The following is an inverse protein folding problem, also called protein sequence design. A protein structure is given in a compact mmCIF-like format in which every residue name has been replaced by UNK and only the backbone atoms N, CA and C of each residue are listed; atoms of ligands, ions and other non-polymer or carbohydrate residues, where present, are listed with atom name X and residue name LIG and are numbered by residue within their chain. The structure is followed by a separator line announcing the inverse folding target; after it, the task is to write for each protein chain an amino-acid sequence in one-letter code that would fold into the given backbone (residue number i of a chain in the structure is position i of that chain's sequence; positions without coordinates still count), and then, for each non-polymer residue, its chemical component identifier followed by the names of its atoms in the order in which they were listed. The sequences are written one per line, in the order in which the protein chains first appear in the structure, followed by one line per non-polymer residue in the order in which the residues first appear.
data_IF_409027802987
#
_entry.id   IF_409027802987
#
_cell.length_a   1.000
_cell.length_b   1.000
_cell.length_c   1.000
_cell.angle_alpha   90.00
_cell.angle_beta   90.00
_cell.angle_gamma   90.00
#
_symmetry.space_group_name_H-M   'P 1'
#
loop_
_entity.id
_entity.type
_entity.pdbx_description
1 polymer ?
#
# COMPACT_ATOMS: atom_id res chain seq x y z
N UNK A 1 38.45 41.84 -10.25
CA UNK A 1 37.47 42.25 -8.65
C UNK A 1 38.16 43.10 -8.07
N UNK A 2 38.81 44.15 -8.15
CA UNK A 2 38.78 45.54 -7.37
C UNK A 2 38.29 46.39 -8.66
N UNK A 3 37.91 46.51 -9.82
CA UNK A 3 37.35 47.21 -10.91
C UNK A 3 35.79 47.45 -10.20
N UNK A 4 35.23 46.38 -10.62
CA UNK A 4 34.00 46.09 -9.77
C UNK A 4 33.40 46.50 -8.41
N UNK A 5 34.73 46.52 -7.33
CA UNK A 5 34.16 46.73 -6.12
C UNK A 5 34.38 48.39 -6.21
N UNK A 6 35.09 49.02 -6.78
CA UNK A 6 35.12 50.33 -6.78
C UNK A 6 33.67 51.24 -7.60
N UNK A 7 33.56 50.47 -8.50
CA UNK A 7 31.97 50.82 -9.38
C UNK A 7 30.83 51.16 -8.27
N UNK A 8 30.87 49.65 -7.54
CA UNK A 8 29.46 49.23 -6.63
C UNK A 8 29.56 50.45 -5.39
N UNK A 9 30.86 51.25 -4.99
CA UNK A 9 31.06 51.93 -4.11
C UNK A 9 30.52 53.58 -4.26
N UNK A 10 31.11 53.52 -5.79
CA UNK A 10 31.21 55.13 -6.51
C UNK A 10 29.13 55.20 -6.40
N UNK A 11 28.62 53.97 -7.39
CA UNK A 11 27.67 53.87 -7.16
C UNK A 11 27.06 54.08 -6.16
N UNK A 12 27.18 53.48 -5.24
CA UNK A 12 26.56 53.73 -3.98
C UNK A 12 26.30 54.92 -3.33
N UNK A 13 27.25 55.59 -3.68
CA UNK A 13 27.32 57.02 -3.09
C UNK A 13 26.84 58.10 -4.05
N UNK A 14 26.50 57.70 -5.44
CA UNK A 14 25.49 58.39 -5.88
C UNK A 14 24.34 58.30 -5.62
N UNK A 15 24.44 57.04 -5.15
CA UNK A 15 22.29 56.80 -4.47
C UNK A 15 22.19 57.66 -3.27
N UNK A 16 23.13 57.32 -2.87
CA UNK A 16 23.05 57.65 -1.31
C UNK A 16 22.63 59.38 -1.53
N UNK A 17 23.64 60.15 -2.42
CA UNK A 17 23.39 61.48 -2.73
C UNK A 17 22.26 62.25 -3.12
N UNK A 18 21.81 60.80 -4.41
CA UNK A 18 20.39 61.52 -5.13
C UNK A 18 19.42 60.87 -3.94
N UNK A 19 19.23 59.71 -3.65
CA UNK A 19 18.30 59.90 -1.86
C UNK A 19 18.08 60.64 -1.09
N UNK A 20 19.22 61.64 -0.56
CA UNK A 20 19.39 62.99 0.05
C UNK A 20 19.10 63.59 -0.60
N UNK A 21 18.75 63.71 -1.68
CA UNK A 21 18.27 65.38 -2.65
C UNK A 21 16.69 64.94 -2.77
N UNK A 22 16.69 63.83 -3.43
CA UNK A 22 15.02 63.61 -2.76
C UNK A 22 14.08 63.69 -1.32
N UNK A 23 14.72 63.39 -0.68
CA UNK A 23 14.03 63.56 1.04
C UNK A 23 14.37 64.67 1.23
N UNK A 24 15.70 65.43 0.49
CA UNK A 24 15.39 67.37 0.75
C UNK A 24 14.48 68.03 -0.04
N UNK A 25 14.14 67.43 -1.10
CA UNK A 25 12.99 68.18 -2.29
C UNK A 25 11.57 67.63 -1.49
N UNK A 26 11.57 66.77 -1.02
CA UNK A 26 9.94 66.37 -0.54
C UNK A 26 9.83 67.55 1.31
N UNK A 27 11.28 67.27 1.96
CA UNK A 27 11.33 68.43 2.95
C UNK A 27 10.75 69.68 2.61
N UNK A 28 11.64 70.47 1.39
CA UNK A 28 11.05 71.49 1.22
C UNK A 28 9.54 71.47 0.41
N UNK A 29 8.70 70.70 -0.14
CA UNK A 29 7.69 70.72 -0.76
C UNK A 29 6.86 70.21 0.99
N UNK A 30 7.05 70.02 1.61
CA UNK A 30 6.21 69.58 2.92
C UNK A 30 6.25 70.86 3.93
N UNK A 31 7.69 71.99 3.67
CA UNK A 31 7.60 72.95 4.75
C UNK A 31 6.55 74.45 3.84
N UNK A 32 6.85 74.12 2.52
CA UNK A 32 5.97 74.84 1.77
C UNK A 32 4.51 74.81 2.05
N UNK A 33 3.94 73.10 2.29
CA UNK A 33 2.65 73.66 2.39
C UNK A 33 2.44 73.24 3.81
N UNK A 34 3.55 73.23 4.58
CA UNK A 34 2.86 73.60 6.27
C UNK A 34 3.12 75.24 6.49
N UNK A 35 3.67 76.01 5.52
CA UNK A 35 3.41 77.24 5.74
C UNK A 35 2.42 77.77 4.63
N UNK A 36 1.29 76.97 3.86
CA UNK A 36 0.44 77.11 3.78
C UNK A 36 -0.41 76.97 4.29
N UNK A 37 -0.60 75.70 4.92
CA UNK A 37 -1.64 75.51 6.02
C UNK A 37 -1.64 76.42 7.17
N UNK A 38 -0.40 76.54 7.51
CA UNK A 38 -0.52 77.98 8.71
C UNK A 38 -1.38 79.35 8.08
N UNK A 39 -0.92 79.54 6.94
CA UNK A 39 -1.61 81.21 6.52
C UNK A 39 -2.94 80.64 6.36
N UNK A 40 -3.82 79.38 6.01
CA UNK A 40 -5.00 79.33 5.79
C UNK A 40 -5.78 78.76 7.46
N UNK A 41 -4.99 79.02 7.93
CA UNK A 41 -5.35 78.80 9.44
C UNK A 41 -5.57 79.84 10.29
N UNK A 42 -4.77 80.77 9.79
CA UNK A 42 -4.82 82.13 9.99
C UNK A 42 -5.89 82.96 9.64
N UNK A 43 -6.51 82.71 8.59
CA UNK A 43 -7.28 83.19 7.61
C UNK A 43 -8.65 82.86 7.78
N UNK A 44 -9.03 82.72 9.04
CA UNK A 44 -10.14 82.30 9.88
C UNK A 44 -11.66 83.06 8.92
N UNK A 45 -12.50 82.27 8.26
CA UNK A 45 -13.24 83.28 8.06
C UNK A 45 -14.89 83.60 8.83
N UNK A 46 -14.65 85.04 9.64
CA UNK A 46 -15.79 85.53 10.27
C UNK A 46 -17.05 84.66 10.06
N UNK A 47 -17.59 84.08 10.98
CA UNK A 47 -18.58 83.28 11.08
C UNK A 47 -19.98 83.77 10.57
N UNK A 48 -20.06 83.21 9.77
CA UNK A 48 -21.71 83.79 9.25
C UNK A 48 -22.79 83.39 9.24
N UNK A 49 -23.75 83.70 9.60
CA UNK A 49 -24.99 83.33 10.54
C UNK A 49 -25.74 82.15 10.08
N UNK A 50 -25.31 82.05 8.53
CA UNK A 50 -26.36 80.95 8.01
C UNK A 50 -25.52 79.72 7.70
N UNK A 51 -25.18 78.63 8.39
CA UNK A 51 -24.24 77.50 9.00
C UNK A 51 -24.37 76.64 7.62
N UNK A 52 -25.55 76.56 6.98
CA UNK A 52 -26.24 75.52 5.68
C UNK A 52 -25.38 76.45 4.46
N UNK A 53 -25.61 77.16 4.30
CA UNK A 53 -25.08 78.60 2.76
C UNK A 53 -23.70 78.14 2.43
N UNK A 54 -22.86 78.58 3.78
CA UNK A 54 -21.06 78.00 3.94
C UNK A 54 -20.82 77.23 3.87
N UNK A 55 -21.76 75.50 4.46
CA UNK A 55 -21.33 74.23 4.31
C UNK A 55 -21.24 73.71 2.74
N UNK A 56 -22.25 74.41 2.00
CA UNK A 56 -22.39 74.02 0.64
C UNK A 56 -21.31 74.69 -0.02
N UNK A 57 -21.26 76.30 0.07
CA UNK A 57 -19.45 76.96 -0.73
C UNK A 57 -18.43 76.37 -0.11
N UNK A 58 -18.29 76.01 1.02
CA UNK A 58 -16.98 74.74 1.13
C UNK A 58 -16.77 73.76 0.65
N UNK A 59 -18.49 73.02 0.45
CA UNK A 59 -18.12 71.61 -0.74
C UNK A 59 -17.69 72.17 -2.12
N UNK A 60 -18.11 73.43 -2.65
CA UNK A 60 -18.24 73.61 -3.88
C UNK A 60 -16.77 74.36 -4.06
N UNK A 61 -16.03 74.71 -3.30
CA UNK A 61 -14.55 75.44 -3.37
C UNK A 61 -14.26 73.73 -3.43
N UNK A 62 -13.84 73.25 -2.11
CA UNK A 62 -12.75 71.36 -2.34
C UNK A 62 -13.15 70.90 -3.72
N UNK A 63 -14.54 70.84 -4.27
CA UNK A 63 -15.14 70.24 -5.08
C UNK A 63 -14.48 70.41 -6.51
N UNK A 64 -13.94 71.83 -6.72
CA UNK A 64 -13.48 72.47 -7.77
C UNK A 64 -12.05 72.75 -7.89
N UNK A 65 -11.49 72.40 -6.13
CA UNK A 65 -10.18 72.49 -6.14
C UNK A 65 -9.89 70.52 -6.38
N UNK A 66 -10.72 69.60 -6.37
CA UNK A 66 -10.18 68.06 -6.71
C UNK A 66 -10.39 68.01 -8.07
N UNK A 67 -11.14 69.11 -8.53
CA UNK A 67 -11.39 68.82 -10.47
C UNK A 67 -10.01 69.90 -10.57
N UNK A 68 -9.39 70.68 -10.15
CA UNK A 68 -7.97 71.26 -10.35
C UNK A 68 -7.00 70.07 -10.60
N UNK A 69 -6.87 69.93 -9.28
CA UNK A 69 -5.72 68.49 -8.94
C UNK A 69 -5.79 67.37 -9.99
N UNK A 70 -7.56 66.96 -10.52
CA UNK A 70 -7.14 65.51 -11.10
C UNK A 70 -6.91 66.14 -12.63
N UNK A 71 -6.82 67.82 -12.94
CA UNK A 71 -6.70 67.90 -14.15
C UNK A 71 -4.82 67.87 -14.32
N UNK A 72 -4.36 68.69 -13.08
CA UNK A 72 -3.07 69.19 -13.31
C UNK A 72 -2.37 67.62 -13.37
N UNK A 73 -1.21 68.06 -14.44
CA UNK A 73 -0.12 66.92 -14.30
C UNK A 73 0.92 66.74 -13.73
N UNK A 74 0.76 65.64 -13.11
CA UNK A 74 1.62 65.19 -11.67
C UNK A 74 3.33 65.71 -11.83
N UNK A 75 4.13 66.78 -11.44
CA UNK A 75 5.11 67.35 -11.72
C UNK A 75 6.01 65.68 -11.80
N UNK A 76 6.62 65.08 -12.34
CA UNK A 76 7.34 64.05 -12.55
C UNK A 76 8.33 64.07 -11.44
N UNK A 77 7.61 63.11 -10.28
CA UNK A 77 9.20 62.95 -9.64
C UNK A 77 10.48 62.79 -10.02
N UNK A 78 10.59 62.53 -11.23
CA UNK A 78 12.11 62.49 -12.15
C UNK A 78 12.93 63.68 -12.03
N UNK A 79 13.53 64.62 -11.16
CA UNK A 79 14.47 65.17 -10.71
C UNK A 79 15.80 64.01 -11.08
N UNK A 80 15.79 62.65 -10.54
CA UNK A 80 16.91 61.92 -11.04
C UNK A 80 16.21 60.23 -11.20
N UNK A 81 16.43 60.10 -12.19
CA UNK A 81 16.51 59.00 -12.84
C UNK A 81 17.16 57.40 -12.11
N UNK A 82 18.00 57.87 -11.21
CA UNK A 82 19.24 57.11 -10.79
C UNK A 82 18.00 55.96 -9.74
N UNK A 83 17.69 56.83 -8.96
CA UNK A 83 16.74 55.98 -7.84
C UNK A 83 16.05 54.99 -8.46
N UNK A 84 14.83 55.52 -9.30
CA UNK A 84 14.16 54.27 -9.93
C UNK A 84 14.79 52.95 -10.52
N UNK A 85 15.97 53.00 -11.09
CA UNK A 85 16.66 52.52 -11.62
C UNK A 85 17.28 52.10 -10.30
N UNK A 86 17.56 51.94 -9.44
CA UNK A 86 18.58 51.56 -8.24
C UNK A 86 17.25 50.81 -8.07
N UNK A 87 16.13 50.78 -7.48
CA UNK A 87 14.89 50.64 -6.88
C UNK A 87 14.27 49.40 -8.08
N UNK A 88 14.44 49.52 -9.03
CA UNK A 88 14.12 48.49 -9.72
C UNK A 88 14.86 47.43 -9.91
N UNK A 89 16.47 47.76 -9.91
CA UNK A 89 17.15 46.15 -9.59
C UNK A 89 17.07 45.89 -8.84
N UNK A 90 16.63 46.56 -7.34
CA UNK A 90 16.98 45.42 -6.09
C UNK A 90 15.27 44.72 -5.53
N UNK A 91 14.46 45.02 -6.40
CA UNK A 91 13.06 44.65 -6.77
C UNK A 91 13.11 43.25 -7.61
N UNK A 92 14.12 43.35 -8.84
CA UNK A 92 14.17 42.40 -9.39
C UNK A 92 15.58 41.41 -8.87
N UNK A 93 16.48 42.05 -8.38
CA UNK A 93 17.01 40.67 -7.63
C UNK A 93 16.69 40.35 -6.78
N UNK A 94 15.81 40.63 -6.00
CA UNK A 94 14.78 40.09 -5.07
C UNK A 94 13.96 38.93 -5.68
N UNK A 95 13.74 39.48 -6.69
CA UNK A 95 11.98 38.56 -7.09
C UNK A 95 12.93 37.32 -7.85
N UNK A 96 14.42 37.51 -8.67
CA UNK A 96 14.44 36.60 -8.81
C UNK A 96 15.22 35.72 -7.84
N UNK A 97 15.77 35.90 -6.23
CA UNK A 97 16.16 35.14 -5.28
C UNK A 97 14.63 34.28 -4.68
N UNK A 98 13.80 34.85 -4.85
CA UNK A 98 12.59 34.28 -4.10
C UNK A 98 11.97 32.92 -5.62
N UNK A 99 12.08 33.59 -6.69
CA UNK A 99 12.21 32.62 -7.73
C UNK A 99 12.59 31.44 -7.59
N UNK A 100 13.82 31.65 -7.54
CA UNK A 100 15.09 30.39 -7.14
C UNK A 100 14.76 29.86 -5.57
N UNK A 101 14.33 30.04 -4.41
CA UNK A 101 13.87 29.74 -3.71
C UNK A 101 12.79 28.67 -4.33
N UNK A 102 11.64 29.13 -4.97
CA UNK A 102 10.16 28.59 -5.41
C UNK A 102 10.82 27.25 -6.23
N UNK A 103 11.97 27.34 -7.00
CA UNK A 103 12.38 26.15 -7.88
C UNK A 103 13.32 25.07 -6.95
N UNK A 104 13.92 25.53 -6.42
CA UNK A 104 14.73 24.95 -5.13
C UNK A 104 13.26 23.89 -4.54
N UNK A 105 12.38 24.34 -3.89
CA UNK A 105 11.55 23.67 -3.24
C UNK A 105 10.67 22.55 -3.91
N UNK A 106 10.27 23.90 -5.17
CA UNK A 106 9.58 22.73 -6.67
C UNK A 106 9.95 21.30 -6.88
N UNK A 107 11.57 21.48 -6.75
CA UNK A 107 12.45 20.24 -7.15
C UNK A 107 12.53 19.64 -6.10
N UNK A 108 12.74 19.97 -4.83
CA UNK A 108 12.71 18.82 -3.82
C UNK A 108 11.79 18.13 -3.47
N UNK A 109 10.50 19.04 -3.33
CA UNK A 109 9.36 18.62 -3.35
C UNK A 109 9.20 17.03 -4.57
N UNK A 110 8.93 17.46 -5.61
CA UNK A 110 9.38 16.68 -7.09
C UNK A 110 10.24 15.32 -6.76
N UNK A 111 11.70 15.92 -6.22
CA UNK A 111 12.10 14.72 -5.93
C UNK A 111 11.92 13.25 -4.61
N UNK A 112 11.27 14.51 -3.66
CA UNK A 112 10.77 13.28 -2.47
C UNK A 112 9.54 12.15 -2.80
N UNK A 113 8.96 13.28 -4.02
CA UNK A 113 7.28 11.97 -4.23
C UNK A 113 7.90 11.44 -5.14
N UNK A 114 9.01 11.34 -5.98
CA UNK A 114 9.74 10.85 -7.05
C UNK A 114 10.21 8.97 -6.05
N UNK A 115 11.20 9.57 -5.28
CA UNK A 115 11.55 8.68 -4.43
C UNK A 115 10.47 7.54 -3.38
N UNK A 116 9.58 8.29 -2.75
CA UNK A 116 8.44 7.72 -2.57
C UNK A 116 7.72 6.85 -3.04
N UNK A 117 7.66 7.17 -4.55
CA UNK A 117 6.69 6.23 -5.87
C UNK A 117 7.58 5.53 -5.78
N UNK A 118 8.90 5.44 -5.95
CA UNK A 118 9.52 4.19 -6.57
C UNK A 118 9.81 3.28 -5.04
N UNK A 119 9.67 3.69 -3.63
CA UNK A 119 9.86 2.71 -2.80
C UNK A 119 8.57 1.95 -2.78
N UNK A 120 7.29 2.79 -2.72
CA UNK A 120 5.99 2.43 -2.99
C UNK A 120 5.86 1.21 -3.75
N UNK A 121 5.94 1.46 -4.93
CA UNK A 121 6.05 0.38 -6.18
C UNK A 121 6.85 -1.03 -5.95
N UNK A 122 7.94 -0.95 -5.44
CA UNK A 122 8.77 -1.89 -5.06
C UNK A 122 7.92 -2.69 -3.74
N UNK A 123 7.43 -2.16 -2.83
CA UNK A 123 6.70 -2.65 -1.77
C UNK A 123 5.15 -2.96 -2.60
N UNK A 124 4.71 -3.02 -3.24
CA UNK A 124 3.64 -3.55 -4.23
C UNK A 124 4.06 -4.52 -4.83
N UNK A 125 5.46 -4.16 -5.30
CA UNK A 125 5.60 -5.98 -6.21
C UNK A 125 5.77 -7.17 -5.06
N UNK A 126 6.89 -6.79 -4.30
CA UNK A 126 7.07 -7.66 -2.95
C UNK A 126 5.86 -7.89 -2.23
N UNK A 127 4.75 -7.54 -2.08
CA UNK A 127 3.45 -7.72 -1.56
C UNK A 127 2.52 -8.73 -2.54
N UNK A 128 2.91 -8.41 -3.94
CA UNK A 128 2.03 -9.40 -4.74
C UNK A 128 3.31 -10.45 -4.37
N UNK A 129 4.43 -10.84 -4.59
CA UNK A 129 5.13 -12.08 -4.58
C UNK A 129 4.93 -12.89 -3.16
N UNK A 130 4.64 -11.92 -2.45
CA UNK A 130 4.70 -13.00 -1.05
C UNK A 130 2.43 -13.64 -1.37
N UNK A 131 1.68 -12.43 -1.44
CA UNK A 131 0.54 -13.01 -2.05
C UNK A 131 0.68 -14.52 -3.04
N UNK A 132 1.53 -14.32 -3.58
CA UNK A 132 1.42 -15.36 -4.78
C UNK A 132 1.88 -16.76 -4.25
N UNK A 133 3.28 -16.83 -3.49
CA UNK A 133 4.09 -17.30 -2.37
C UNK A 133 2.82 -18.27 -1.17
N UNK A 134 2.46 -17.40 -0.64
CA UNK A 134 0.78 -17.76 0.10
C UNK A 134 0.01 -18.78 -0.19
N UNK A 135 -0.55 -18.12 -1.53
CA UNK A 135 -1.62 -18.56 -2.46
C UNK A 135 -1.32 -20.13 -2.92
N UNK A 136 -0.06 -20.29 -3.18
CA UNK A 136 0.91 -21.81 -3.60
C UNK A 136 0.67 -22.72 -2.49
N UNK A 137 1.39 -21.76 -1.45
CA UNK A 137 1.23 -22.77 -0.16
C UNK A 137 0.00 -23.31 0.35
N UNK A 138 -1.71 -22.53 0.18
CA UNK A 138 -2.78 -23.01 0.67
C UNK A 138 -3.18 -23.89 -0.24
N UNK A 139 -2.53 -24.10 -1.78
CA UNK A 139 -2.87 -24.80 -2.87
C UNK A 139 -2.76 -26.62 -2.53
N UNK A 140 -0.79 -26.42 -2.06
CA UNK A 140 -0.48 -27.33 -1.64
C UNK A 140 -0.75 -27.87 -0.47
N UNK A 141 -1.46 -27.00 0.48
CA UNK A 141 -1.96 -27.72 1.69
C UNK A 141 -3.29 -28.31 1.27
N UNK A 142 -3.86 -27.42 -0.12
CA UNK A 142 -5.37 -27.92 -0.29
C UNK A 142 -5.28 -29.56 -0.63
N UNK A 143 -4.04 -30.18 -1.88
CA UNK A 143 -4.21 -30.72 -1.90
C UNK A 143 -3.40 -32.09 -1.33
N UNK A 144 -2.60 -31.84 -0.03
CA UNK A 144 -2.27 -32.44 0.76
C UNK A 144 -2.95 -33.15 1.72
N UNK A 145 -4.36 -32.27 1.81
CA UNK A 145 -5.20 -32.05 2.73
C UNK A 145 -6.21 -33.28 2.21
N UNK A 146 -6.54 -33.21 0.94
CA UNK A 146 -7.13 -33.92 0.38
C UNK A 146 -6.67 -35.86 0.37
N UNK A 147 -5.41 -36.17 0.09
CA UNK A 147 -4.50 -37.00 -0.12
C UNK A 147 -4.63 -37.73 1.23
N UNK A 148 -4.51 -37.30 2.12
CA UNK A 148 -4.42 -37.42 3.74
C UNK A 148 -6.08 -37.52 4.19
N UNK A 149 -7.03 -37.30 3.31
CA UNK A 149 -8.20 -37.25 4.14
C UNK A 149 -9.02 -38.53 4.22
N UNK A 150 -9.63 -38.81 5.67
CA UNK A 150 -9.95 -39.77 5.71
C UNK A 150 -10.99 -40.43 4.78
N UNK A 151 -11.18 -40.09 3.97
CA UNK A 151 -12.37 -40.59 2.65
C UNK A 151 -11.01 -41.39 1.71
N UNK A 152 -10.17 -40.63 1.73
CA UNK A 152 -9.02 -41.26 0.53
C UNK A 152 -8.56 -42.36 0.81
N UNK A 153 -7.63 -42.12 2.56
CA UNK A 153 -7.04 -43.38 3.41
C UNK A 153 -8.06 -44.49 3.20
N UNK A 154 -9.57 -44.45 3.91
CA UNK A 154 -10.27 -45.50 3.67
C UNK A 154 -10.59 -46.20 2.75
N UNK A 155 -10.62 -44.90 1.30
CA UNK A 155 -10.75 -45.79 0.20
C UNK A 155 -9.43 -46.92 -0.43
N UNK A 156 -8.66 -46.14 0.44
CA UNK A 156 -7.15 -47.06 -0.09
C UNK A 156 -7.04 -48.19 0.90
N UNK A 157 -7.85 -48.16 1.79
CA UNK A 157 -7.46 -49.40 2.71
C UNK A 157 -8.37 -50.46 2.29
N UNK A 158 -9.29 -50.17 1.69
CA UNK A 158 -10.92 -51.06 1.49
C UNK A 158 -10.12 -51.58 0.07
N UNK A 159 -9.55 -51.11 -0.74
CA UNK A 159 -8.54 -51.58 -2.16
C UNK A 159 -7.66 -52.34 -1.80
N UNK A 160 -6.74 -52.34 -0.40
CA UNK A 160 -6.18 -53.20 0.03
C UNK A 160 -6.74 -54.48 0.65
N UNK A 161 -8.13 -54.30 1.57
CA UNK A 161 -8.96 -55.30 1.75
C UNK A 161 -9.06 -56.68 0.75
N UNK A 162 -9.67 -55.78 -0.14
CA UNK A 162 -9.87 -56.33 -1.23
C UNK A 162 -9.29 -57.28 -2.11
N UNK A 163 -7.86 -56.75 -2.26
CA UNK A 163 -7.11 -57.04 -2.96
C UNK A 163 -6.34 -58.19 -2.15
N UNK A 164 -6.38 -58.47 -0.47
CA UNK A 164 -5.94 -59.71 0.17
C UNK A 164 -6.78 -60.35 0.13
N UNK A 165 -8.26 -60.14 -0.31
CA UNK A 165 -9.35 -61.08 -0.08
C UNK A 165 -9.55 -61.78 -1.35
N UNK A 166 -9.35 -61.37 -2.43
CA UNK A 166 -8.80 -62.18 -3.76
C UNK A 166 -8.07 -63.02 -3.71
N UNK A 167 -6.46 -62.59 -3.01
CA UNK A 167 -5.76 -63.43 -2.74
C UNK A 167 -5.78 -65.11 -2.29
N UNK A 168 -6.33 -64.70 -1.30
CA UNK A 168 -6.91 -65.77 -0.09
C UNK A 168 -8.00 -66.53 -0.72
N UNK A 169 -8.97 -66.19 -1.61
CA UNK A 169 -10.06 -66.97 -1.97
C UNK A 169 -9.28 -67.45 -3.58
N UNK A 170 -7.81 -67.35 -4.19
CA UNK A 170 -7.38 -68.27 -4.91
C UNK A 170 -6.22 -69.33 -4.42
N UNK A 171 -5.64 -68.49 -3.25
CA UNK A 171 -5.01 -69.67 -2.26
C UNK A 171 -5.58 -70.66 -1.75
N UNK A 172 -6.84 -70.64 -1.71
CA UNK A 172 -7.85 -71.37 -0.77
C UNK A 172 -8.13 -71.89 -2.17
N UNK A 173 -8.50 -71.68 -2.57
CA UNK A 173 -9.06 -72.31 -4.24
C UNK A 173 -7.66 -73.49 -4.75
N UNK A 174 -6.74 -72.98 -4.93
CA UNK A 174 -5.34 -73.82 -4.98
C UNK A 174 -5.31 -74.93 -4.04
N UNK A 175 -5.51 -74.88 -2.90
CA UNK A 175 -5.04 -75.61 -2.21
C UNK A 175 -6.06 -76.91 -1.81
N UNK A 176 -7.30 -76.62 -2.48
CA UNK A 176 -8.42 -77.12 -2.84
C UNK A 176 -8.43 -78.22 -3.90
N UNK A 177 -7.90 -77.58 -4.72
CA UNK A 177 -6.87 -78.75 -6.37
C UNK A 177 -6.06 -79.17 -5.75
N UNK A 178 -5.43 -79.41 -5.09
CA UNK A 178 -4.13 -79.68 -4.57
C UNK A 178 -4.36 -81.03 -3.53
N UNK A 179 -5.52 -80.69 -2.51
CA UNK A 179 -6.26 -82.04 -1.78
C UNK A 179 -6.77 -82.51 -2.59
N UNK A 180 -7.69 -82.32 -3.35
CA UNK A 180 -8.35 -83.10 -4.76
C UNK A 180 -7.62 -84.26 -5.59
N UNK A 181 -6.47 -83.72 -5.83
CA UNK A 181 -5.47 -84.74 -6.34
C UNK A 181 -4.71 -85.75 -5.84
N UNK A 182 -4.32 -85.20 -4.17
CA UNK A 182 -3.31 -85.93 -3.55
C UNK A 182 -4.09 -86.97 -2.23
N UNK A 183 -5.50 -86.31 -1.66
CA UNK A 183 -6.38 -87.11 -0.28
C UNK A 183 -7.41 -87.57 -0.86
N UNK A 184 -7.25 -88.80 -1.36
CA UNK A 184 -8.28 -89.39 -1.73
C UNK A 184 -9.68 -89.30 -0.43
N UNK A 185 -11.37 -88.91 -0.77
CA UNK A 185 -12.20 -88.66 -0.01
C UNK A 185 -11.96 -90.24 0.79
N UNK A 186 -12.01 -90.21 1.77
CA UNK A 186 -12.37 -91.46 2.84
C UNK A 186 -14.03 -92.18 2.14
N UNK A 187 -13.88 -93.43 1.58
CA UNK A 187 -15.21 -93.70 0.63
C UNK A 187 -16.33 -93.81 2.58
N UNK A 188 -17.22 -93.51 2.51
CA UNK A 188 -18.28 -94.00 3.48
C UNK A 188 -18.75 -95.02 3.29
N UNK A 189 -17.96 -96.19 3.82
CA UNK A 189 -18.64 -97.16 3.47
C UNK A 189 -19.90 -97.85 4.05
N UNK A 190 -20.86 -97.37 4.15
CA UNK A 190 -21.85 -98.23 5.02
C UNK A 190 -22.14 -99.45 3.61
N UNK A 191 -21.65 -100.64 4.75
CA UNK A 191 -22.27 -101.59 4.23
C UNK A 191 -21.92 -102.96 4.77
N UNK A 192 -22.89 -103.90 5.36
CA UNK A 192 -22.63 -104.65 5.88
C UNK A 192 -21.55 -106.23 5.45
N UNK A 193 -21.22 -106.63 6.60
CA UNK A 193 -20.62 -108.35 6.73
C UNK A 193 -19.91 -108.66 6.66
N UNK A 194 -19.29 -109.58 8.20
CA UNK A 194 -18.45 -110.87 8.25
C UNK A 194 -16.93 -110.99 8.25
N UNK A 195 -16.55 -110.53 9.57
CA UNK A 195 -15.31 -111.57 10.24
C UNK A 195 -14.23 -111.66 9.50
N UNK A 196 -13.09 -111.53 10.77
CA UNK A 196 -11.81 -112.42 11.36
C UNK A 196 -10.84 -111.59 10.87
N UNK A 197 -9.48 -111.52 11.63
CA UNK A 197 -8.38 -111.49 12.35
C UNK A 197 -8.06 -110.70 13.08
N UNK A 198 -7.99 -110.63 14.56
CA UNK A 198 -6.98 -109.60 15.25
C UNK A 198 -5.67 -109.86 14.96
N UNK A 199 -4.84 -108.74 14.86
CA UNK A 199 -3.60 -107.79 15.19
C UNK A 199 -3.58 -106.69 16.23
N UNK A 200 -3.16 -106.67 17.77
CA UNK A 200 -3.21 -105.41 18.07
C UNK A 200 -2.00 -104.52 17.89
N UNK A 201 -1.76 -103.63 17.14
CA UNK A 201 -0.93 -102.75 17.76
C UNK A 201 -1.06 -101.67 18.03
N UNK A 202 -0.87 -101.36 19.35
CA UNK A 202 -1.46 -100.25 19.84
C UNK A 202 -0.36 -98.93 19.91
N UNK A 203 -0.82 -98.30 19.20
CA UNK A 203 -0.59 -96.48 19.17
C UNK A 203 -1.43 -95.56 20.10
N UNK A 204 -0.98 -95.07 21.25
CA UNK A 204 -2.11 -94.42 22.00
C UNK A 204 -0.63 -93.08 21.21
N UNK A 205 -1.23 -91.93 21.08
CA UNK A 205 -1.09 -90.83 21.29
C UNK A 205 -2.30 -89.75 20.58
N UNK A 206 -2.57 -89.18 20.99
CA UNK A 206 -4.02 -87.96 21.13
C UNK A 206 -4.38 -87.68 19.53
N UNK A 207 -4.59 -88.58 18.53
CA UNK A 207 -5.16 -88.31 17.18
C UNK A 207 -5.97 -87.49 16.77
N UNK A 208 -6.37 -85.74 17.14
CA UNK A 208 -7.70 -84.90 17.03
C UNK A 208 -7.95 -85.65 15.41
N UNK A 209 -9.16 -86.31 15.41
CA UNK A 209 -10.43 -86.61 14.42
C UNK A 209 -9.85 -85.85 13.00
N UNK A 210 -9.42 -85.86 11.58
CA UNK A 210 -9.21 -84.90 11.35
C UNK A 210 -10.87 -84.71 10.67
N UNK A 211 -12.03 -84.94 10.83
CA UNK A 211 -13.19 -84.54 11.02
C UNK A 211 -13.77 -83.65 11.63
N UNK A 212 -12.56 -83.22 12.86
CA UNK A 212 -12.71 -82.27 13.94
C UNK A 212 -12.25 -81.00 13.26
N UNK A 213 -11.24 -81.13 12.92
CA UNK A 213 -10.13 -80.04 12.19
C UNK A 213 -11.04 -79.48 11.29
N UNK A 214 -11.67 -80.42 10.52
CA UNK A 214 -12.70 -79.75 9.46
C UNK A 214 -14.09 -78.99 9.57
N UNK A 215 -14.13 -79.61 10.72
CA UNK A 215 -15.27 -79.11 11.09
C UNK A 215 -15.20 -77.51 12.05
N UNK A 216 -13.78 -77.90 12.24
CA UNK A 216 -13.66 -76.54 12.99
C UNK A 216 -12.93 -75.59 11.86
N UNK A 217 -12.42 -75.74 10.76
CA UNK A 217 -12.28 -74.93 9.69
C UNK A 217 -13.27 -74.24 8.89
N UNK A 218 -14.52 -75.30 9.23
CA UNK A 218 -15.49 -74.86 8.51
C UNK A 218 -16.56 -73.83 9.26
N UNK A 219 -16.24 -73.93 10.19
CA UNK A 219 -16.85 -72.90 11.91
C UNK A 219 -16.22 -71.69 11.32
N UNK A 220 -14.97 -71.89 11.53
CA UNK A 220 -14.10 -70.36 11.11
C UNK A 220 -14.70 -69.58 10.17
N UNK A 221 -14.94 -70.70 8.26
CA UNK A 221 -15.83 -69.76 7.48
C UNK A 221 -16.59 -69.24 8.31
N UNK A 222 -17.69 -69.39 8.49
CA UNK A 222 -18.87 -68.82 9.47
C UNK A 222 -18.50 -68.04 9.85
N UNK A 223 -17.93 -67.85 10.99
CA UNK A 223 -17.58 -66.73 11.91
C UNK A 223 -16.64 -65.27 11.49
N UNK A 224 -16.24 -65.60 10.13
CA UNK A 224 -15.74 -64.74 9.67
C UNK A 224 -16.14 -64.13 8.51
N UNK A 225 -17.38 -64.73 8.17
CA UNK A 225 -19.00 -63.89 7.37
C UNK A 225 -19.41 -63.36 8.12
N UNK A 226 -20.02 -63.34 9.48
CA UNK A 226 -20.57 -62.69 10.39
C UNK A 226 -19.99 -61.36 10.63
N UNK A 227 -18.48 -61.07 10.86
CA UNK A 227 -18.01 -60.30 11.58
C UNK A 227 -17.72 -59.11 10.35
N UNK A 228 -18.45 -59.08 9.05
CA UNK A 228 -17.86 -57.51 7.71
C UNK A 228 -19.45 -56.99 7.91
#
# INVERSE_FOLDING_TARGET
MGEVRAERRAAGQLSEAAESELVQQCEEQFAQLEKLQNEIILCEPDICENHQEQSVSRLAATDAELKLWMSMQPSSLAANAEILLHAGKDEMLKLCSELEMVVSCCEAKRDKLRETKELEQKWLEEKKQVLLAANDHIERLRVEKEKYSEHNILLETKAKIQKMKTYQEQLMESLGDILEKHVPLPQDESTASKKKKNIPLKISEDLVSLSKILEVGVRCRSILTLTC
#
